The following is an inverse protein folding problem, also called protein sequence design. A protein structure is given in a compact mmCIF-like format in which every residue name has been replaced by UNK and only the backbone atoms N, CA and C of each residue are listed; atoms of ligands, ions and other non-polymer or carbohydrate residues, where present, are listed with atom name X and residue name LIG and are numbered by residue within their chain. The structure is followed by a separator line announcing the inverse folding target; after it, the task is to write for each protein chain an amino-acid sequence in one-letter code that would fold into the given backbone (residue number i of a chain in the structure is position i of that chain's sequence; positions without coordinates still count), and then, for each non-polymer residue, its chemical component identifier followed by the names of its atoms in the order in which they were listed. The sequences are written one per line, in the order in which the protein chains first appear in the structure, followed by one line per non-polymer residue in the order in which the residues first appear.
data_IF_239180170698
#
_entry.id   IF_239180170698
#
_cell.length_a   1.000
_cell.length_b   1.000
_cell.length_c   1.000
_cell.angle_alpha   90.00
_cell.angle_beta   90.00
_cell.angle_gamma   90.00
#
_symmetry.space_group_name_H-M   'P 1'
#
loop_
_entity.id
_entity.type
_entity.pdbx_description
1 polymer ?
#
# COMPACT_ATOMS: atom_id res chain seq x y z
N UNK A 1 14.31 18.88 -37.87
CA UNK A 1 14.73 18.31 -39.32
C UNK A 1 14.53 16.60 -38.99
N UNK A 2 13.71 16.25 -39.14
CA UNK A 2 13.18 14.65 -38.93
C UNK A 2 14.34 13.95 -39.22
N UNK A 3 15.00 13.92 -39.99
CA UNK A 3 16.36 12.89 -40.89
C UNK A 3 16.99 12.95 -39.63
N UNK A 4 17.84 14.02 -39.46
CA UNK A 4 18.25 14.15 -37.94
C UNK A 4 18.05 14.06 -37.20
N UNK A 5 17.36 14.20 -36.56
CA UNK A 5 16.58 13.25 -35.40
C UNK A 5 16.69 12.02 -35.35
N UNK A 6 16.36 11.34 -36.45
CA UNK A 6 16.41 9.64 -36.61
C UNK A 6 18.21 9.62 -36.46
N UNK A 7 18.66 9.78 -37.12
CA UNK A 7 19.96 9.56 -37.30
C UNK A 7 20.45 9.75 -36.25
N UNK A 8 20.78 11.06 -34.91
CA UNK A 8 20.94 11.15 -33.70
C UNK A 8 20.30 9.57 -32.57
N UNK A 9 19.13 9.44 -33.12
CA UNK A 9 18.88 8.51 -32.23
C UNK A 9 19.37 7.34 -32.65
N UNK A 10 19.55 6.79 -34.27
CA UNK A 10 20.33 5.47 -34.24
C UNK A 10 21.63 5.47 -33.86
N UNK A 11 22.58 6.31 -34.24
CA UNK A 11 23.53 6.79 -33.43
C UNK A 11 23.86 6.38 -31.88
N UNK A 12 22.95 7.05 -30.70
CA UNK A 12 22.72 6.58 -29.71
C UNK A 12 22.29 5.40 -29.48
N UNK A 13 21.59 4.88 -30.20
CA UNK A 13 21.14 3.50 -29.88
C UNK A 13 22.74 2.26 -30.16
N UNK A 14 23.40 2.74 -31.05
CA UNK A 14 24.41 1.88 -31.58
C UNK A 14 25.58 2.13 -30.43
N UNK A 15 26.08 3.45 -29.99
CA UNK A 15 26.91 3.99 -28.94
C UNK A 15 26.72 3.85 -27.55
N UNK A 16 25.48 3.81 -27.01
CA UNK A 16 25.27 3.68 -25.69
C UNK A 16 25.30 2.35 -25.45
N UNK A 17 25.89 1.64 -24.38
CA UNK A 17 25.84 0.52 -23.22
C UNK A 17 24.79 0.42 -22.81
N UNK A 18 23.78 -0.25 -22.14
CA UNK A 18 23.11 -1.20 -21.02
C UNK A 18 23.69 -0.56 -20.11
N UNK A 19 22.86 0.28 -18.84
CA UNK A 19 22.46 1.09 -17.94
C UNK A 19 23.46 0.03 -16.82
N UNK A 20 22.96 -1.30 -16.59
CA UNK A 20 23.72 -2.19 -15.79
C UNK A 20 23.23 -3.47 -16.71
N UNK A 21 23.10 -5.01 -15.83
CA UNK A 21 23.17 -6.08 -16.06
C UNK A 21 21.54 -6.27 -16.93
N UNK A 22 21.25 -6.69 -17.94
CA UNK A 22 20.14 -7.27 -18.28
C UNK A 22 18.56 -7.53 -17.95
N UNK A 23 17.89 -7.20 -17.18
CA UNK A 23 17.13 -7.75 -16.69
C UNK A 23 15.15 -8.29 -16.66
N UNK A 24 15.26 -9.50 -16.59
CA UNK A 24 13.76 -9.51 -17.25
C UNK A 24 12.51 -9.25 -16.78
N UNK A 25 11.86 -8.73 -17.41
CA UNK A 25 10.53 -7.55 -17.08
C UNK A 25 9.93 -8.70 -16.03
N UNK A 26 9.73 -9.60 -15.77
CA UNK A 26 9.07 -10.83 -14.49
C UNK A 26 9.71 -10.25 -13.57
N UNK A 27 11.22 -10.16 -13.47
CA UNK A 27 11.65 -9.51 -11.54
C UNK A 27 11.52 -8.35 -12.12
N UNK A 28 11.85 -6.95 -12.51
CA UNK A 28 11.41 -5.57 -12.35
C UNK A 28 9.89 -6.16 -11.73
N UNK A 29 9.06 -6.63 -12.48
CA UNK A 29 7.19 -6.85 -12.23
C UNK A 29 7.51 -6.79 -10.45
N UNK A 30 7.72 -8.04 -10.30
CA UNK A 30 7.95 -8.95 -9.22
C UNK A 30 8.28 -7.94 -8.06
N UNK A 31 9.41 -7.33 -8.40
CA UNK A 31 10.16 -6.07 -7.05
C UNK A 31 9.05 -4.85 -7.22
N UNK A 32 8.63 -3.95 -8.30
CA UNK A 32 7.78 -3.51 -7.87
C UNK A 32 6.24 -3.29 -7.45
N UNK A 33 5.76 -4.63 -7.64
CA UNK A 33 4.71 -4.65 -7.08
C UNK A 33 4.82 -5.42 -5.75
N UNK A 34 6.31 -5.10 -5.20
CA UNK A 34 5.92 -5.58 -3.59
C UNK A 34 5.36 -4.27 -2.82
N UNK A 35 5.50 -2.94 -3.63
CA UNK A 35 4.85 -1.55 -3.31
C UNK A 35 3.31 -2.29 -2.94
N UNK A 36 2.55 -2.33 -3.75
CA UNK A 36 0.93 -2.55 -4.08
C UNK A 36 0.91 -4.39 -3.00
N UNK A 37 1.48 -4.94 -2.58
CA UNK A 37 1.44 -6.25 -1.52
C UNK A 37 2.02 -5.34 -0.42
N UNK A 38 2.47 -4.33 -0.12
CA UNK A 38 2.06 -3.56 1.02
C UNK A 38 1.05 -2.93 1.25
N UNK A 39 0.41 -2.64 0.29
CA UNK A 39 -0.98 -1.75 0.58
C UNK A 39 -1.64 -3.01 0.83
N UNK A 40 -2.07 -3.84 0.38
CA UNK A 40 -2.81 -5.17 0.64
C UNK A 40 -2.81 -5.39 2.27
N UNK A 41 -1.63 -5.83 2.41
CA UNK A 41 -0.86 -6.35 3.50
C UNK A 41 -1.41 -5.44 5.30
N UNK A 42 -1.29 -4.25 4.88
CA UNK A 42 -1.54 -2.99 5.49
C UNK A 42 -3.23 -2.88 5.74
N UNK A 43 -3.76 -2.86 5.11
CA UNK A 43 -5.34 -3.60 4.71
C UNK A 43 -6.27 -4.12 5.55
N UNK A 44 -5.14 -5.56 5.24
CA UNK A 44 -5.57 -6.62 6.08
C UNK A 44 -5.19 -7.18 6.96
N UNK A 45 -4.21 -6.41 7.12
CA UNK A 45 -3.15 -6.40 8.97
C UNK A 45 -4.36 -6.10 10.16
N UNK A 46 -4.92 -5.20 9.89
CA UNK A 46 -5.91 -4.09 11.22
C UNK A 46 -6.68 -5.31 11.51
N UNK A 47 -7.39 -5.91 10.47
CA UNK A 47 -8.84 -6.80 11.24
C UNK A 47 -8.06 -8.04 11.99
N UNK A 48 -7.21 -8.78 11.94
CA UNK A 48 -6.50 -9.71 12.93
C UNK A 48 -6.29 -8.99 14.15
N UNK A 49 -5.53 -7.64 13.72
CA UNK A 49 -4.58 -6.91 15.33
C UNK A 49 -6.06 -5.96 16.47
N UNK A 50 -6.44 -6.01 15.72
CA UNK A 50 -7.80 -4.98 16.32
C UNK A 50 -8.28 -5.87 17.54
N UNK A 51 -8.92 -7.42 17.88
CA UNK A 51 -9.21 -7.71 18.96
C UNK A 51 -7.84 -7.76 20.29
N UNK A 52 -6.85 -7.77 19.90
CA UNK A 52 -5.59 -7.78 20.80
C UNK A 52 -5.30 -6.07 21.16
N UNK A 53 -5.76 -5.18 20.09
CA UNK A 53 -5.38 -3.81 20.66
C UNK A 53 -6.67 -3.29 21.57
N UNK A 54 -7.71 -4.32 21.52
CA UNK A 54 -8.60 -3.59 22.05
C UNK A 54 -9.01 -4.17 24.00
N UNK A 55 -7.74 -4.97 24.14
CA UNK A 55 -7.56 -5.48 25.09
C UNK A 55 -6.40 -4.17 26.31
N UNK A 56 -6.66 -4.60 27.54
CA UNK A 56 -6.05 -3.28 28.45
C UNK A 56 -4.45 -3.29 28.45
N UNK A 57 -4.20 -2.21 28.33
CA UNK A 57 -2.67 -1.96 28.56
C UNK A 57 -2.12 -2.92 29.77
N UNK A 58 -2.37 -3.09 30.76
CA UNK A 58 -1.91 -4.64 31.68
C UNK A 58 -1.97 -5.69 31.03
N UNK A 59 -2.94 -6.24 30.11
CA UNK A 59 -2.76 -7.29 28.64
C UNK A 59 -1.50 -7.07 27.81
N UNK A 60 -1.18 -5.76 27.53
CA UNK A 60 -0.21 -5.86 26.32
C UNK A 60 -1.10 -4.83 25.00
N UNK A 61 -2.22 -4.52 25.49
CA UNK A 61 -3.20 -3.96 24.44
C UNK A 61 -3.28 -2.48 24.29
N UNK A 62 -3.62 -1.51 23.88
CA UNK A 62 -4.38 -0.55 23.39
C UNK A 62 -5.35 0.15 24.01
N UNK A 63 -6.54 -0.58 25.47
CA UNK A 63 -7.14 -0.54 25.54
C UNK A 63 -8.26 0.94 24.52
N UNK A 64 -8.30 0.36 23.33
CA UNK A 64 -9.04 1.38 21.99
C UNK A 64 -10.68 1.11 22.43
N UNK A 65 -11.43 2.34 22.13
CA UNK A 65 -12.48 2.28 21.96
C UNK A 65 -12.66 2.38 20.80
N UNK A 66 -14.41 2.62 20.14
CA UNK A 66 -14.98 2.48 18.85
C UNK A 66 -14.89 4.04 18.04
N UNK A 67 -14.29 4.84 18.89
CA UNK A 67 -13.87 5.85 18.15
C UNK A 67 -12.76 6.08 17.86
N UNK A 68 -11.58 5.02 18.48
CA UNK A 68 -10.57 4.80 18.14
C UNK A 68 -9.96 3.78 17.14
N UNK A 69 -10.88 3.48 16.81
CA UNK A 69 -10.96 2.40 16.11
C UNK A 69 -10.98 2.78 14.27
N UNK A 70 -12.20 3.33 14.25
CA UNK A 70 -12.30 4.68 13.21
C UNK A 70 -11.23 5.52 12.55
N UNK A 71 -10.65 5.89 13.42
CA UNK A 71 -9.38 6.91 13.90
C UNK A 71 -8.18 6.05 13.09
N UNK A 72 -7.71 5.15 13.43
CA UNK A 72 -7.06 4.02 13.35
C UNK A 72 -7.11 4.02 11.58
N UNK A 73 -7.95 3.47 11.17
CA UNK A 73 -8.59 3.63 9.71
C UNK A 73 -8.46 4.91 9.11
N UNK A 74 -8.86 5.87 9.30
CA UNK A 74 -9.18 7.51 9.33
C UNK A 74 -8.28 8.17 8.40
N UNK A 75 -7.23 7.74 9.58
CA UNK A 75 -5.51 8.03 9.78
C UNK A 75 -5.11 7.73 8.56
N UNK A 76 -5.20 6.54 8.12
CA UNK A 76 -4.41 5.55 7.55
C UNK A 76 -4.96 6.10 6.11
N UNK A 77 -6.17 6.27 5.66
CA UNK A 77 -6.69 6.87 4.81
C UNK A 77 -6.45 8.04 4.41
N UNK A 78 -6.52 9.35 5.37
CA UNK A 78 -6.23 10.60 5.30
C UNK A 78 -4.81 10.47 4.68
N UNK A 79 -3.80 10.18 5.28
CA UNK A 79 -2.20 9.73 4.62
C UNK A 79 -2.55 9.32 3.28
N UNK A 80 -2.74 8.53 2.77
CA UNK A 80 -3.14 7.62 1.53
C UNK A 80 -3.48 8.98 0.53
N UNK A 81 -4.70 9.46 1.23
CA UNK A 81 -5.00 10.76 0.05
C UNK A 81 -4.23 11.66 -0.36
N UNK A 82 -3.48 12.31 0.63
CA UNK A 82 -2.40 13.01 0.38
C UNK A 82 -1.09 12.31 -0.14
N UNK A 83 -0.77 10.79 0.30
CA UNK A 83 0.07 10.51 -0.50
C UNK A 83 -0.41 10.14 -2.22
N UNK A 84 -1.55 9.87 -2.40
CA UNK A 84 -2.02 9.88 -3.72
C UNK A 84 -1.42 11.12 -4.78
N UNK A 85 -1.85 12.36 -3.89
CA UNK A 85 -1.67 13.85 -4.92
C UNK A 85 -0.13 13.84 -5.07
N UNK A 86 0.41 13.94 -3.82
CA UNK A 86 2.10 14.31 -3.58
C UNK A 86 2.89 13.22 -4.40
N UNK A 87 2.31 12.04 -4.54
CA UNK A 87 3.25 11.21 -5.00
C UNK A 87 3.58 10.52 -6.46
N UNK A 88 2.67 11.23 -7.35
CA UNK A 88 2.47 11.94 -8.69
C UNK A 88 3.83 12.66 -8.74
N UNK A 89 3.51 13.62 -7.77
CA UNK A 89 4.36 14.91 -8.52
C UNK A 89 5.40 14.55 -7.86
N UNK A 90 6.30 14.00 -7.16
CA UNK A 90 7.14 13.57 -6.49
C UNK A 90 8.04 12.16 -7.86
N UNK A 91 7.21 11.51 -7.74
CA UNK A 91 7.28 10.68 -8.89
C UNK A 91 7.57 11.01 -9.94
N UNK A 92 7.65 12.28 -10.95
CA UNK A 92 7.28 13.13 -11.69
C UNK A 92 9.09 14.01 -11.77
N UNK A 93 8.93 14.28 -10.32
CA UNK A 93 10.41 15.44 -9.84
C UNK A 93 11.60 14.34 -10.05
N UNK A 94 11.28 13.31 -9.19
CA UNK A 94 12.48 12.80 -8.88
C UNK A 94 12.69 11.23 -9.64
N UNK A 95 11.48 10.72 -10.11
CA UNK A 95 11.83 9.47 -10.91
C UNK A 95 10.95 8.65 -10.27
N UNK A 96 10.51 7.34 -11.04
CA UNK A 96 9.84 6.49 -10.42
C UNK A 96 10.21 5.51 -9.35
N UNK A 97 11.46 5.13 -9.68
CA UNK A 97 12.49 4.05 -8.65
C UNK A 97 13.06 5.19 -7.79
N UNK A 98 13.29 6.26 -7.58
CA UNK A 98 13.98 7.20 -6.45
C UNK A 98 12.62 7.25 -5.83
N UNK A 99 11.70 7.57 -5.95
CA UNK A 99 9.95 7.52 -5.12
C UNK A 99 9.72 6.57 -4.89
N UNK A 100 10.12 4.89 -5.39
CA UNK A 100 9.77 4.07 -4.70
C UNK A 100 10.66 3.85 -3.70
N UNK A 101 11.81 4.17 -3.87
CA UNK A 101 13.37 3.72 -2.91
C UNK A 101 12.29 4.75 -1.73
N UNK A 102 12.05 6.22 -1.76
CA UNK A 102 11.69 6.95 -0.38
C UNK A 102 10.32 6.14 0.20
N UNK A 103 9.74 5.65 -0.91
CA UNK A 103 8.39 5.09 -0.54
C UNK A 103 8.49 4.21 0.59
N UNK A 104 9.52 3.23 0.24
CA UNK A 104 9.91 2.10 0.96
C UNK A 104 10.32 2.19 2.14
N UNK A 105 11.18 3.33 2.15
CA UNK A 105 11.56 3.64 3.52
C UNK A 105 10.78 4.16 4.40
N UNK A 106 9.49 4.85 4.20
CA UNK A 106 8.39 5.85 4.72
C UNK A 106 7.45 4.31 5.28
N UNK A 107 7.40 3.46 4.43
CA UNK A 107 6.83 2.06 4.94
C UNK A 107 7.39 1.64 6.33
N UNK A 108 8.51 0.83 6.23
CA UNK A 108 9.24 0.32 7.40
C UNK A 108 9.52 1.64 8.62
N UNK A 109 9.13 3.17 8.38
CA UNK A 109 9.27 3.60 9.55
C UNK A 109 8.01 3.75 10.20
N UNK A 110 6.75 4.11 8.60
CA UNK A 110 5.54 3.92 9.13
C UNK A 110 4.93 2.54 10.17
N UNK A 111 5.53 1.31 9.60
CA UNK A 111 5.19 0.11 10.55
C UNK A 111 5.75 -0.18 11.41
N UNK A 112 7.39 0.40 11.81
CA UNK A 112 8.32 -0.16 13.00
C UNK A 112 7.43 1.09 13.82
N UNK A 113 7.00 2.19 13.07
CA UNK A 113 6.76 3.78 14.61
C UNK A 113 4.92 3.33 14.89
N UNK A 114 4.52 2.66 14.07
CA UNK A 114 2.73 2.27 14.34
C UNK A 114 3.11 0.63 15.65
N UNK A 115 3.91 -0.31 14.86
CA UNK A 115 4.28 -1.77 15.88
C UNK A 115 4.96 -1.06 17.56
N UNK A 116 5.57 -0.16 17.40
CA UNK A 116 6.37 0.60 18.76
C UNK A 116 5.66 1.59 19.52
N UNK A 117 4.31 1.73 19.02
CA UNK A 117 3.59 2.91 19.61
C UNK A 117 2.92 2.46 21.12
N UNK A 118 3.28 3.31 21.96
CA UNK A 118 2.92 2.86 23.80
C UNK A 118 1.17 3.42 23.55
N UNK A 119 0.89 3.95 22.95
CA UNK A 119 -0.33 4.89 22.92
C UNK A 119 -0.86 4.98 21.99
N UNK A 120 -2.60 5.19 21.32
CA UNK A 120 -3.05 5.02 20.48
C UNK A 120 -3.00 6.45 19.61
N UNK A 121 -2.24 7.69 20.38
CA UNK A 121 -1.94 9.04 19.86
C UNK A 121 -1.08 9.14 19.33
N UNK A 122 -0.04 8.35 20.02
CA UNK A 122 1.82 8.04 19.31
C UNK A 122 1.51 7.01 17.76
N UNK A 123 0.65 6.28 17.70
CA UNK A 123 0.08 5.50 16.40
C UNK A 123 -0.67 6.24 15.52
N UNK A 124 -1.31 7.15 15.89
CA UNK A 124 -2.33 8.16 14.52
C UNK A 124 -1.41 8.82 13.42
N UNK A 125 -0.16 9.61 14.18
CA UNK A 125 1.31 10.36 12.64
C UNK A 125 1.51 9.14 12.46
N UNK A 126 2.08 7.88 12.99
CA UNK A 126 3.02 6.98 12.01
C UNK A 126 1.52 6.50 11.16
N UNK A 127 0.74 6.00 11.43
CA UNK A 127 -0.14 5.60 10.35
C UNK A 127 -0.34 6.49 9.39
N UNK A 128 -0.42 7.87 9.66
CA UNK A 128 -0.55 9.22 8.12
C UNK A 128 0.88 8.72 7.16
N UNK A 129 2.00 8.49 8.15
CA UNK A 129 3.31 8.26 7.35
C UNK A 129 2.76 6.81 6.41
N UNK A 130 2.42 6.11 7.10
CA UNK A 130 2.14 4.51 6.25
C UNK A 130 1.32 4.84 5.07
N UNK A 131 0.22 5.52 5.50
CA UNK A 131 -1.24 6.17 4.50
C UNK A 131 -0.79 6.87 3.40
N UNK A 132 0.55 7.41 3.63
CA UNK A 132 1.77 8.60 2.83
C UNK A 132 1.62 7.42 1.81
N UNK A 133 2.77 6.85 2.48
CA UNK A 133 3.77 5.61 1.55
C UNK A 133 2.59 4.88 0.68
N UNK A 134 1.54 4.26 1.55
CA UNK A 134 0.22 3.66 0.84
C UNK A 134 -0.20 4.53 -0.51
N UNK A 135 -0.57 5.53 -0.21
CA UNK A 135 -1.34 6.28 -1.76
C UNK A 135 0.09 6.86 -2.33
N UNK A 136 1.31 7.28 -2.33
CA UNK A 136 2.26 7.43 -3.34
C UNK A 136 2.33 6.08 -4.31
N UNK A 137 2.66 4.88 -3.33
CA UNK A 137 2.56 3.76 -4.30
C UNK A 137 1.67 3.14 -5.03
N UNK A 138 0.80 3.26 -4.70
CA UNK A 138 -0.89 2.82 -5.17
C UNK A 138 -0.17 3.99 -6.86
N UNK A 139 -0.01 5.13 -6.83
CA UNK A 139 -0.31 6.16 -8.09
C UNK A 139 1.09 6.12 -8.73
N UNK A 140 2.15 5.66 -8.07
CA UNK A 140 3.45 5.35 -8.64
C UNK A 140 3.83 3.80 -9.24
N UNK A 141 4.12 2.92 -8.65
CA UNK A 141 3.76 1.76 -9.28
C UNK A 141 3.04 1.26 -10.45
N UNK A 142 1.74 1.32 -10.58
CA UNK A 142 1.12 0.94 -12.17
C UNK A 142 2.33 1.78 -13.16
N UNK A 143 2.07 3.23 -13.12
CA UNK A 143 2.75 4.53 -13.67
C UNK A 143 4.39 3.40 -14.24
N UNK A 144 5.24 3.38 -12.82
CA UNK A 144 6.46 2.43 -13.52
C UNK A 144 6.19 1.16 -14.46
N UNK A 145 5.06 0.44 -14.34
CA UNK A 145 5.01 -0.90 -14.58
C UNK A 145 4.88 -0.54 -15.86
N UNK A 146 3.57 0.49 -16.30
CA UNK A 146 3.31 0.68 -17.76
C UNK A 146 4.49 1.23 -18.67
N UNK A 147 5.38 2.28 -18.07
CA UNK A 147 6.17 2.82 -18.96
C UNK A 147 7.59 2.01 -18.87
N UNK A 148 8.12 0.44 -18.29
CA UNK A 148 8.80 0.17 -18.19
C UNK A 148 8.46 -0.86 -19.05
N UNK A 149 7.13 -1.80 -19.31
CA UNK A 149 6.68 -2.66 -19.72
C UNK A 149 6.45 -2.90 -21.20
N UNK A 150 7.43 -3.72 -21.70
CA UNK A 150 6.78 -3.73 -23.34
C UNK A 150 5.42 -3.62 -24.01
N UNK A 151 5.19 -3.15 -24.90
CA UNK A 151 3.37 -2.81 -25.40
C UNK A 151 2.64 -4.41 -25.20
N UNK A 152 3.45 -5.48 -26.10
CA UNK A 152 3.07 -6.82 -25.72
C UNK A 152 2.55 -7.06 -24.44
N UNK A 153 3.24 -7.02 -23.57
CA UNK A 153 2.86 -7.34 -21.80
C UNK A 153 2.52 -6.37 -20.47
N UNK A 154 2.37 -5.17 -21.19
CA UNK A 154 1.95 -3.57 -20.48
C UNK A 154 0.77 -4.02 -19.67
N UNK A 155 -0.35 -4.83 -20.09
CA UNK A 155 -2.17 -5.23 -19.60
C UNK A 155 -1.64 -6.22 -18.40
N UNK A 156 -0.79 -7.48 -18.68
CA UNK A 156 -0.44 -8.28 -17.78
C UNK A 156 0.10 -7.69 -16.61
N UNK A 157 1.33 -7.01 -16.61
CA UNK A 157 2.00 -6.50 -15.94
C UNK A 157 1.19 -5.77 -14.91
N UNK A 158 0.41 -4.87 -15.68
CA UNK A 158 -0.40 -3.75 -14.49
C UNK A 158 -1.64 -4.51 -14.17
N UNK A 159 -1.58 -5.68 -14.78
CA UNK A 159 -2.66 -6.70 -13.66
C UNK A 159 -2.23 -7.25 -12.61
N UNK A 160 -0.91 -8.02 -12.76
CA UNK A 160 -0.18 -8.40 -11.57
C UNK A 160 0.10 -7.41 -10.49
N UNK A 161 0.08 -5.83 -10.78
CA UNK A 161 -0.27 -5.55 -9.89
C UNK A 161 -1.46 -5.46 -8.80
N UNK A 162 -2.65 -5.42 -9.39
CA UNK A 162 -3.93 -5.98 -8.58
C UNK A 162 -3.99 -6.82 -7.78
N UNK A 163 -3.35 -7.98 -8.75
CA UNK A 163 -3.16 -9.22 -8.20
C UNK A 163 -2.36 -9.32 -6.39
N UNK A 164 -1.29 -8.31 -6.92
CA UNK A 164 -0.36 -8.23 -5.49
C UNK A 164 -1.01 -7.89 -4.31
N UNK A 165 -2.02 -6.51 -4.58
CA UNK A 165 -2.79 -5.94 -3.95
C UNK A 165 -3.68 -7.21 -2.74
N UNK A 166 -4.67 -7.71 -3.39
CA UNK A 166 -5.47 -9.19 -2.70
C UNK A 166 -4.38 -10.24 -2.42
N UNK A 167 -3.38 -10.40 -3.17
CA UNK A 167 -2.22 -11.65 -2.67
C UNK A 167 -1.52 -11.24 -0.77
N UNK A 168 -1.29 -9.66 -1.05
CA UNK A 168 -1.19 -8.96 0.21
C UNK A 168 -2.04 -8.69 1.42
N UNK A 169 -3.13 -9.01 1.30
CA UNK A 169 -4.32 -9.17 2.02
C UNK A 169 -4.27 -10.77 2.68
N UNK A 170 -4.19 -11.69 1.35
CA UNK A 170 -4.42 -12.98 2.11
C UNK A 170 -3.57 -13.22 2.72
N UNK A 171 -2.17 -13.07 2.55
CA UNK A 171 -0.83 -13.14 3.47
C UNK A 171 -0.98 -12.63 4.47
N UNK A 172 -1.67 -11.50 5.06
CA UNK A 172 -2.06 -10.81 5.86
C UNK A 172 -2.66 -10.96 6.65
N UNK A 173 -4.06 -11.86 6.33
CA UNK A 173 -4.78 -13.27 7.06
C UNK A 173 -4.01 -14.15 7.37
N UNK A 174 -3.07 -14.69 6.60
CA UNK A 174 -2.55 -16.09 7.00
C UNK A 174 -1.78 -15.60 8.42
N UNK A 175 -1.06 -14.44 7.86
CA UNK A 175 0.30 -13.98 9.26
C UNK A 175 -0.67 -13.62 10.30
N UNK A 176 -1.66 -13.16 10.23
CA UNK A 176 -2.69 -12.61 11.36
C UNK A 176 -3.37 -14.29 12.14
N UNK A 177 -3.36 -15.20 11.31
CA UNK A 177 -3.99 -16.36 11.72
C UNK A 177 -3.06 -17.04 12.67
N UNK A 178 -1.70 -17.10 11.92
CA UNK A 178 -1.10 -17.68 12.60
C UNK A 178 0.01 -17.24 13.80
N UNK A 179 -0.07 -16.04 13.77
CA UNK A 179 0.67 -15.63 14.86
C UNK A 179 -0.44 -15.32 15.90
N UNK A 180 -1.80 -15.28 15.49
CA UNK A 180 -3.25 -15.55 17.10
C UNK A 180 -3.05 -16.79 17.34
N UNK A 181 -2.70 -17.95 16.46
CA UNK A 181 -2.38 -19.40 16.95
C UNK A 181 -1.35 -19.42 18.37
N UNK A 182 -0.31 -19.04 17.58
CA UNK A 182 0.99 -19.10 18.06
C UNK A 182 0.44 -18.50 19.55
N UNK A 183 -0.10 -17.49 19.54
CA UNK A 183 -0.16 -16.57 20.88
C UNK A 183 -1.68 -17.09 21.85
N UNK A 184 -2.62 -18.24 21.61
CA UNK A 184 -3.61 -19.14 22.06
C UNK A 184 -4.50 -17.71 22.00
N UNK A 185 -4.86 -17.24 21.17
CA UNK A 185 -5.50 -16.16 20.77
C UNK A 185 -5.79 -14.68 21.52
N UNK A 186 -6.94 -13.62 21.71
CA UNK A 186 -6.39 -12.79 22.35
C UNK A 186 -7.25 -13.10 23.63
N UNK A 187 -6.21 -12.91 24.67
CA UNK A 187 -6.80 -13.29 26.27
C UNK A 187 -6.38 -12.25 27.05
N UNK A 188 -6.51 -12.25 28.35
CA UNK A 188 -6.32 -11.53 29.38
C UNK A 188 -6.57 -12.30 31.07
N UNK A 189 -5.57 -12.09 31.64
CA UNK A 189 -6.18 -12.44 33.24
C UNK A 189 -6.47 -11.11 34.00
N UNK A 190 -7.70 -11.42 34.46
CA UNK A 190 -8.07 -10.68 35.24
C UNK A 190 -7.85 -11.06 37.21
N UNK A 191 -7.09 -10.14 37.78
CA UNK A 191 -7.01 -10.20 38.95
C UNK A 191 -7.68 -9.46 40.15
N UNK A 192 -8.54 -8.52 39.31
CA UNK A 192 -9.71 -7.95 40.31
C UNK A 192 -10.48 -7.18 38.85
N UNK A 193 -12.04 -7.45 39.92
CA UNK A 193 -13.12 -6.55 38.73
C UNK A 193 -13.94 -5.87 39.82
N UNK A 194 -13.82 -4.50 39.61
CA UNK A 194 -14.60 -3.93 40.62
C UNK A 194 -16.11 -3.67 40.46
N UNK A 195 -16.48 -4.39 39.03
CA UNK A 195 -17.83 -4.65 39.09
C UNK A 195 -18.47 -5.85 39.51
N UNK A 196 -17.76 -6.63 39.77
CA UNK A 196 -18.12 -8.15 40.59
C UNK A 196 -18.50 -8.73 39.58
N UNK A 197 -18.61 -8.77 38.29
CA UNK A 197 -18.74 -9.71 37.12
C UNK A 197 -18.27 -10.54 36.78
N UNK A 198 -16.65 -10.26 36.97
CA UNK A 198 -15.91 -11.45 36.35
C UNK A 198 -14.99 -12.05 37.88
N UNK A 199 -14.94 -13.25 38.30
CA UNK A 199 -13.66 -13.49 39.19
C UNK A 199 -12.11 -13.45 38.56
N UNK A 200 -11.05 -13.81 39.88
CA UNK A 200 -10.07 -13.35 38.79
C UNK A 200 -9.90 -14.90 38.34
N UNK A 201 -9.12 -14.71 36.96
CA UNK A 201 -9.14 -15.84 36.00
C UNK A 201 -8.55 -15.82 34.20
N UNK A 202 -8.33 -16.12 33.55
CA UNK A 202 -8.08 -16.17 32.42
C UNK A 202 -9.20 -16.25 31.68
N UNK A 203 -9.33 -15.20 31.36
CA UNK A 203 -10.57 -15.38 29.66
C UNK A 203 -9.93 -14.83 28.49
N UNK A 204 -10.88 -15.57 27.70
CA UNK A 204 -10.72 -15.17 25.88
C UNK A 204 -11.22 -14.29 25.59
N UNK A 205 -11.13 -13.75 24.74
CA UNK A 205 -11.52 -12.47 23.99
C UNK A 205 -13.30 -13.41 24.00
N UNK A 206 -13.57 -14.30 23.19
CA UNK A 206 -14.92 -15.10 22.49
C UNK A 206 -15.89 -14.85 24.13
N UNK A 207 -15.07 -15.21 24.92
CA UNK A 207 -16.05 -15.29 26.34
C UNK A 207 -16.81 -14.00 26.82
N UNK A 208 -15.40 -12.99 26.37
CA UNK A 208 -16.00 -11.59 27.03
C UNK A 208 -16.99 -10.93 25.89
N UNK A 209 -16.62 -11.38 24.63
CA UNK A 209 -17.47 -10.49 23.81
C UNK A 209 -18.68 -11.42 23.68
N UNK A 210 -18.93 -12.72 24.53
CA UNK A 210 -20.24 -13.30 24.76
C UNK A 210 -20.90 -12.32 25.83
N UNK A 211 -20.68 -11.30 26.37
CA UNK A 211 -21.12 -10.38 27.33
C UNK A 211 -22.16 -9.18 26.55
N UNK A 212 -21.51 -9.22 25.48
CA UNK A 212 -22.15 -7.79 24.73
C UNK A 212 -23.09 -8.10 24.08
N UNK A 213 -24.08 -7.10 23.76
CA UNK A 213 -25.95 -6.96 23.07
C UNK A 213 -25.55 -7.55 21.47
N UNK A 214 -24.17 -7.66 21.09
CA UNK A 214 -24.01 -8.12 19.86
C UNK A 214 -23.97 -9.41 19.93
N UNK A 215 -23.62 -10.35 20.33
CA UNK A 215 -23.36 -11.55 21.04
C UNK A 215 -24.26 -12.46 21.91
N UNK A 216 -25.60 -11.54 22.46
CA UNK A 216 -26.81 -12.09 22.68
C UNK A 216 -26.47 -11.57 24.51
N UNK A 217 -25.61 -10.97 24.72
CA UNK A 217 -25.21 -10.32 26.56
C UNK A 217 -26.13 -9.42 26.48
N UNK A 218 -25.69 -8.41 27.69
CA UNK A 218 -26.33 -7.20 27.92
C UNK A 218 -25.77 -6.47 28.09
N UNK A 219 -24.74 -5.78 27.75
CA UNK A 219 -23.99 -4.85 27.37
C UNK A 219 -23.57 -4.11 25.98
N UNK A 220 -23.99 -3.06 25.82
CA UNK A 220 -23.51 -2.23 24.57
C UNK A 220 -21.89 -2.19 24.37
N UNK A 221 -21.59 -2.55 23.13
CA UNK A 221 -20.62 -2.52 22.76
C UNK A 221 -19.50 -1.02 23.35
N UNK A 222 -20.08 0.22 23.45
CA UNK A 222 -19.66 1.01 24.06
C UNK A 222 -19.31 0.65 25.48
N UNK A 223 -20.23 0.00 26.19
CA UNK A 223 -20.36 -0.33 27.65
C UNK A 223 -19.37 -1.37 28.00
N UNK A 224 -19.01 -1.77 27.13
CA UNK A 224 -17.76 -3.47 27.04
C UNK A 224 -16.75 -2.67 26.99
N UNK A 225 -16.66 -1.76 26.56
CA UNK A 225 -15.08 -0.70 25.89
C UNK A 225 -14.74 -0.12 27.70
N UNK A 226 -15.56 0.38 28.03
CA UNK A 226 -15.74 1.11 29.36
C UNK A 226 -15.47 0.21 30.35
N UNK A 227 -15.83 -0.77 30.74
CA UNK A 227 -15.92 -1.63 31.38
C UNK A 227 -14.65 -2.65 31.20
N UNK A 228 -14.04 -3.08 30.33
CA UNK A 228 -12.43 -3.16 29.91
C UNK A 228 -11.12 -2.75 30.10
N UNK A 229 -11.90 -1.61 30.71
CA UNK A 229 -10.42 -0.34 31.16
C UNK A 229 -10.49 -0.32 32.65
N UNK A 230 -11.90 -0.72 33.52
CA UNK A 230 -11.63 -0.24 34.97
C UNK A 230 -11.28 -2.15 35.18
N UNK A 231 -11.09 -2.92 34.47
CA UNK A 231 -10.29 -4.61 34.70
C UNK A 231 -8.73 -4.17 35.52
N UNK A 232 -8.50 -4.71 36.83
CA UNK A 232 -7.30 -4.75 36.83
C UNK A 232 -6.53 -6.21 36.37
N UNK A 233 -5.90 -6.06 35.47
CA UNK A 233 -5.15 -7.03 34.78
C UNK A 233 -3.41 -7.15 34.78
N UNK A 234 -3.13 -7.82 34.87
CA UNK A 234 -1.79 -9.03 35.44
C UNK A 234 -0.90 -9.36 34.08
N UNK A 235 -1.62 -10.08 33.53
CA UNK A 235 -1.32 -10.30 31.93
C UNK A 235 -2.20 -10.74 30.71
N UNK A 236 -1.47 -10.92 29.80
CA UNK A 236 -2.39 -11.24 28.47
C UNK A 236 -1.46 -11.25 26.99
N UNK A 237 -2.16 -11.85 25.98
CA UNK A 237 -1.50 -12.10 24.50
C UNK A 237 -1.59 -10.73 23.89
N UNK A 238 -2.27 -9.63 24.50
CA UNK A 238 -2.62 -8.26 23.73
C UNK A 238 -1.50 -7.80 22.73
N UNK A 239 -0.13 -7.70 23.44
CA UNK A 239 1.15 -7.52 22.80
C UNK A 239 1.47 -8.18 21.16
N UNK A 240 0.39 -8.91 20.84
CA UNK A 240 0.57 -10.23 19.08
C UNK A 240 0.47 -9.08 18.32
N UNK A 241 -0.38 -7.97 18.27
CA UNK A 241 -0.37 -7.01 17.40
C UNK A 241 0.25 -6.09 16.70
N UNK A 242 1.56 -6.34 17.53
CA UNK A 242 2.73 -5.64 17.52
C UNK A 242 3.44 -6.86 16.27
N UNK A 243 3.47 -8.19 16.79
CA UNK A 243 4.24 -9.13 15.83
C UNK A 243 3.53 -9.01 14.53
N UNK A 244 2.06 -8.70 14.21
CA UNK A 244 1.04 -8.72 12.83
C UNK A 244 1.82 -7.33 12.34
N UNK A 245 1.86 -6.29 12.56
CA UNK A 245 2.26 -5.04 12.25
C UNK A 245 3.82 -4.85 11.86
N UNK A 246 4.65 -6.01 12.51
CA UNK A 246 6.17 -5.99 12.35
C UNK A 246 6.69 -6.41 11.14
N UNK A 247 5.52 -7.16 10.71
CA UNK A 247 6.16 -8.22 9.57
C UNK A 247 5.75 -7.60 8.26
N UNK A 248 5.15 -6.58 8.05
CA UNK A 248 4.97 -5.30 7.11
C UNK A 248 6.52 -5.05 7.20
N UNK A 249 7.08 -4.84 7.52
CA UNK A 249 8.60 -4.23 7.21
C UNK A 249 9.36 -5.06 6.57
N UNK A 250 9.35 -6.74 6.55
CA UNK A 250 9.87 -7.43 5.53
C UNK A 250 9.68 -6.84 4.00
N UNK A 251 8.57 -6.75 3.45
CA UNK A 251 8.72 -6.72 2.25
C UNK A 251 8.81 -5.47 1.50
N UNK A 252 8.50 -4.56 2.54
CA UNK A 252 8.95 -2.90 2.59
C UNK A 252 10.73 -3.32 2.58
N UNK A 253 11.73 -3.73 3.15
CA UNK A 253 12.84 -4.03 3.01
C UNK A 253 13.15 -4.53 1.63
N UNK A 254 12.44 -5.29 1.65
CA UNK A 254 12.69 -6.34 -0.07
C UNK A 254 12.33 -5.48 -1.08
N UNK A 255 11.22 -4.58 -1.15
CA UNK A 255 11.12 -3.52 -2.10
C UNK A 255 12.41 -2.55 -1.89
N UNK A 256 12.68 -2.19 -0.50
CA UNK A 256 13.89 -1.32 -1.11
C UNK A 256 15.71 -1.67 -1.93
N UNK A 257 15.43 -3.02 -1.12
CA UNK A 257 16.95 -3.74 -1.87
C UNK A 257 16.56 -3.94 -3.50
N UNK A 258 15.45 -4.77 -3.55
CA UNK A 258 15.29 -4.68 -4.95
C UNK A 258 15.00 -3.44 -5.62
N UNK A 259 14.54 -2.55 -5.62
CA UNK A 259 14.49 -1.08 -5.99
C UNK A 259 15.75 -0.61 -6.51
N UNK A 260 16.89 -0.39 -5.31
CA UNK A 260 18.12 -0.16 -5.65
C UNK A 260 18.70 -0.78 -7.22
N UNK A 261 18.23 -1.91 -7.40
CA UNK A 261 18.99 -3.10 -9.11
C UNK A 261 18.23 -3.11 -10.11
N UNK A 262 16.55 -2.14 -9.78
CA UNK A 262 15.88 -1.51 -10.83
C UNK A 262 16.19 -1.09 -12.07
N UNK A 263 15.68 -0.94 -12.93
CA UNK A 263 16.19 0.50 -13.87
C UNK A 263 15.43 1.52 -13.82
N UNK A 264 15.90 2.62 -13.90
CA UNK A 264 14.34 4.16 -13.86
C UNK A 264 13.31 3.82 -14.94
N UNK A 265 12.59 4.34 -15.26
CA UNK A 265 11.23 4.68 -16.09
C UNK A 265 12.30 5.39 -17.28
N UNK A 266 12.61 4.70 -18.50
CA UNK A 266 13.17 5.10 -19.82
C UNK A 266 12.08 6.60 -20.18
N UNK A 267 10.89 6.62 -20.05
CA UNK A 267 9.90 7.86 -20.54
C UNK A 267 10.26 9.11 -19.69
N UNK A 268 10.83 8.61 -18.27
CA UNK A 268 10.84 9.74 -17.40
C UNK A 268 12.22 10.40 -18.01
N UNK A 269 13.47 9.90 -18.07
CA UNK A 269 14.63 9.94 -18.42
C UNK A 269 14.19 10.79 -20.11
N UNK A 270 13.47 10.68 -21.10
CA UNK A 270 13.09 11.16 -21.97
C UNK A 270 12.21 12.67 -21.84
N UNK A 271 12.05 12.56 -21.04
CA UNK A 271 10.71 13.40 -20.32
C UNK A 271 11.86 14.88 -19.99
N UNK A 272 12.69 13.96 -19.20
CA UNK A 272 14.30 15.03 -18.83
C UNK A 272 15.03 15.72 -20.10
N UNK A 273 14.95 15.16 -21.40
CA UNK A 273 16.37 15.05 -22.53
C UNK A 273 16.98 14.47 -22.29
N UNK A 274 17.60 13.27 -21.87
CA UNK A 274 18.43 12.32 -21.38
C UNK A 274 18.03 10.88 -21.93
N UNK A 275 18.01 11.58 -23.52
CA UNK A 275 18.60 10.39 -24.81
C UNK A 275 19.01 8.90 -24.57
N UNK A 276 20.30 9.32 -24.29
CA UNK A 276 21.16 8.27 -23.81
C UNK A 276 20.97 7.34 -22.65
N UNK A 277 20.52 7.81 -21.22
CA UNK A 277 19.68 7.48 -20.36
C UNK A 277 18.89 6.43 -20.92
N UNK A 278 17.80 6.74 -21.54
CA UNK A 278 16.51 5.81 -22.17
C UNK A 278 16.78 4.73 -22.88
N UNK A 279 17.49 4.89 -23.99
CA UNK A 279 18.64 4.20 -24.69
C UNK A 279 19.26 3.11 -23.46
N UNK A 280 19.53 3.34 -22.74
CA UNK A 280 20.39 2.74 -21.53
C UNK A 280 19.67 1.96 -20.46
N UNK A 281 18.30 2.09 -20.30
CA UNK A 281 17.56 1.64 -19.77
C UNK A 281 16.61 0.56 -20.52
N UNK A 282 16.10 0.84 -21.65
CA UNK A 282 15.96 0.14 -22.46
C UNK A 282 16.33 -1.30 -23.11
N UNK A 283 17.66 -0.69 -23.17
CA UNK A 283 18.45 -1.95 -23.26
C UNK A 283 18.77 -3.24 -22.35
N UNK A 284 18.31 -2.19 -20.83
CA UNK A 284 18.12 -3.61 -20.00
C UNK A 284 17.46 -4.07 -19.82
N UNK A 285 16.10 -3.80 -19.94
CA UNK A 285 14.84 -4.49 -20.13
C UNK A 285 13.74 -5.55 -21.66
N UNK A 286 14.21 -4.80 -22.37
CA UNK A 286 13.88 -5.39 -23.80
C UNK A 286 14.89 -6.52 -24.30
N UNK A 287 14.08 -7.59 -24.78
CA UNK A 287 14.87 -8.52 -25.76
C UNK A 287 14.95 -8.36 -27.27
N UNK A 288 16.20 -8.22 -27.71
CA UNK A 288 16.34 -8.49 -29.02
C UNK A 288 15.36 -9.50 -29.61
N UNK A 289 14.47 -9.36 -30.91
CA UNK A 289 14.31 -9.79 -31.71
C UNK A 289 12.77 -10.32 -31.16
N UNK A 290 12.12 -10.12 -29.65
CA UNK A 290 11.08 -10.47 -29.34
C UNK A 290 10.08 -9.26 -28.81
N UNK A 291 10.86 -8.26 -28.84
CA UNK A 291 10.32 -6.85 -28.36
C UNK A 291 10.47 -6.34 -29.71
N UNK A 292 9.75 -4.97 -29.68
CA UNK A 292 10.21 -3.87 -30.64
C UNK A 292 11.12 -3.43 -30.68
N UNK A 293 11.96 -2.68 -31.65
CA UNK A 293 13.11 -2.68 -32.21
C UNK A 293 13.12 -1.20 -31.27
N UNK A 294 14.20 -1.20 -30.12
CA UNK A 294 14.50 0.21 -29.72
C UNK A 294 14.35 1.59 -30.41
N UNK A 295 15.28 1.25 -31.89
CA UNK A 295 15.20 2.66 -32.18
C UNK A 295 13.74 3.04 -32.60
N UNK A 296 12.80 2.36 -32.91
CA UNK A 296 11.22 2.59 -32.98
C UNK A 296 10.64 2.81 -32.00
N UNK A 297 10.83 2.57 -31.01
CA UNK A 297 9.86 2.87 -29.63
C UNK A 297 10.51 3.90 -29.11
N UNK A 298 11.93 4.14 -29.41
CA UNK A 298 12.15 5.55 -28.90
C UNK A 298 12.32 6.86 -29.60
N UNK A 299 11.75 6.79 -31.32
CA UNK A 299 11.54 7.46 -32.45
C UNK A 299 10.00 7.74 -32.12
N UNK A 300 9.19 6.67 -31.21
CA UNK A 300 7.77 6.99 -31.32
C UNK A 300 7.57 7.77 -30.18
N UNK A 301 8.15 7.65 -28.73
CA UNK A 301 8.31 8.26 -27.98
C UNK A 301 8.89 9.97 -27.56
N UNK A 302 10.07 9.68 -28.59
CA UNK A 302 10.68 11.08 -28.99
C UNK A 302 9.17 12.13 -30.01
N UNK A 303 8.80 12.16 -30.90
CA UNK A 303 7.77 11.98 -31.77
C UNK A 303 6.53 12.46 -30.83
N UNK A 304 5.82 11.73 -29.87
CA UNK A 304 5.46 11.89 -28.73
C UNK A 304 5.62 12.99 -27.82
N UNK A 305 6.62 13.46 -27.42
CA UNK A 305 7.35 14.18 -26.49
C UNK A 305 7.58 15.39 -27.09
N UNK A 306 8.25 15.36 -28.63
CA UNK A 306 8.30 16.58 -29.24
C UNK A 306 7.34 17.59 -30.28
N UNK A 307 6.11 17.71 -29.59
CA UNK A 307 4.86 18.05 -30.05
C UNK A 307 4.70 18.68 -28.33
N UNK A 308 5.10 18.48 -27.48
CA UNK A 308 4.26 18.78 -26.22
C UNK A 308 5.78 19.23 -25.09
N UNK A 309 6.62 19.46 -25.67
CA UNK A 309 7.74 20.61 -24.54
C UNK A 309 7.44 20.61 -23.42
N UNK A 310 8.21 20.82 -22.43
CA UNK A 310 8.43 21.08 -20.44
C UNK A 310 6.95 21.79 -20.55
N UNK A 311 5.59 21.22 -20.82
CA UNK A 311 4.39 22.06 -20.32
C UNK A 311 4.42 22.45 -18.69
N UNK A 312 4.38 23.83 -18.15
CA UNK A 312 3.76 24.39 -17.23
C UNK A 312 3.00 23.54 -16.72
N UNK A 313 2.94 23.40 -15.44
CA UNK A 313 1.34 22.43 -14.85
C UNK A 313 0.12 23.48 -15.09
N UNK A 314 0.35 25.05 -15.29
CA UNK A 314 -0.79 25.81 -15.79
C UNK A 314 -1.15 25.56 -17.64
N UNK A 315 -0.18 25.30 -18.18
CA UNK A 315 -0.05 24.61 -19.55
C UNK A 315 -1.12 23.01 -19.77
N UNK A 316 -0.61 22.67 -18.82
CA UNK A 316 -0.51 21.00 -19.07
C UNK A 316 -2.74 20.89 -18.58
N UNK A 317 -2.99 21.78 -17.58
CA UNK A 317 -4.31 21.82 -17.66
C UNK A 317 -4.82 22.93 -18.28
N UNK A 318 -4.66 23.61 -18.89
CA UNK A 318 -5.28 24.22 -20.33
C UNK A 318 -5.29 23.39 -21.24
N UNK A 319 -4.45 22.37 -21.68
CA UNK A 319 -4.68 21.21 -23.11
C UNK A 319 -5.51 20.14 -22.27
N UNK A 320 -5.38 19.64 -21.14
CA UNK A 320 -6.36 18.64 -20.04
C UNK A 320 -7.95 19.74 -20.57
N UNK A 321 -8.35 20.62 -20.36
CA UNK A 321 -9.39 21.36 -20.23
C UNK A 321 -9.81 21.47 -21.65
N UNK A 322 -9.11 22.03 -22.43
CA UNK A 322 -9.28 22.15 -24.17
C UNK A 322 -10.28 20.78 -24.50
N UNK A 323 -9.17 20.08 -24.88
CA UNK A 323 -9.57 18.61 -25.10
C UNK A 323 -10.90 18.04 -24.98
N UNK A 324 -11.69 17.78 -25.75
CA UNK A 324 -13.11 17.07 -25.07
C UNK A 324 -12.76 15.95 -24.99
N UNK A 325 -12.19 14.89 -25.31
CA UNK A 325 -11.44 13.86 -25.14
C UNK A 325 -11.07 13.33 -23.78
N UNK A 326 -10.10 13.95 -23.48
CA UNK A 326 -9.56 14.43 -22.34
C UNK A 326 -10.09 14.28 -21.03
N UNK A 327 -10.86 15.29 -21.45
CA UNK A 327 -12.07 16.06 -20.17
C UNK A 327 -12.70 14.68 -19.80
N UNK A 328 -13.24 14.23 -20.94
CA UNK A 328 -14.42 13.16 -20.80
C UNK A 328 -13.16 11.58 -20.18
N UNK A 329 -12.09 11.39 -20.74
CA UNK A 329 -11.24 10.30 -20.15
C UNK A 329 -10.67 10.62 -18.26
N UNK A 330 -11.06 11.66 -18.61
CA UNK A 330 -10.46 12.25 -17.11
C UNK A 330 -11.81 11.97 -15.93
N UNK A 331 -13.33 12.41 -16.69
CA UNK A 331 -14.25 12.63 -15.69
C UNK A 331 -14.69 11.07 -15.54
N UNK A 332 -14.60 9.88 -16.54
CA UNK A 332 -14.66 8.30 -16.48
C UNK A 332 -13.96 7.87 -15.42
N UNK A 333 -12.45 8.29 -15.43
CA UNK A 333 -11.32 7.91 -14.74
C UNK A 333 -11.91 8.21 -12.61
N UNK A 334 -12.36 9.38 -12.80
CA UNK A 334 -12.61 9.96 -11.61
C UNK A 334 -13.70 9.18 -11.19
N UNK A 335 -15.19 8.92 -11.65
CA UNK A 335 -16.20 8.67 -11.38
C UNK A 335 -16.10 6.99 -11.57
N UNK A 336 -14.99 6.20 -11.93
CA UNK A 336 -14.15 4.77 -11.77
C UNK A 336 -13.78 4.54 -10.29
N UNK A 337 -13.58 5.67 -9.82
CA UNK A 337 -12.68 5.34 -8.77
C UNK A 337 -13.37 6.24 -7.63
N UNK A 338 -14.52 6.87 -7.57
CA UNK A 338 -15.26 7.30 -7.13
C UNK A 338 -16.41 5.58 -6.63
N UNK A 339 -17.39 5.42 -7.47
CA UNK A 339 -17.44 4.35 -7.47
C UNK A 339 -16.51 3.22 -6.71
N UNK A 340 -15.58 2.46 -6.70
CA UNK A 340 -14.71 1.63 -6.60
C UNK A 340 -14.61 1.82 -4.91
N UNK A 341 -14.56 3.04 -4.87
CA UNK A 341 -14.56 3.91 -2.60
C UNK A 341 -16.03 3.44 -2.22
N UNK A 342 -16.80 4.04 -2.98
CA UNK A 342 -18.11 3.95 -2.58
C UNK A 342 -18.97 2.90 -2.53
N UNK A 343 -18.17 1.82 -3.22
CA UNK A 343 -18.79 0.21 -2.80
C UNK A 343 -18.79 -0.40 -1.45
N UNK A 344 -17.61 0.30 -0.72
CA UNK A 344 -16.98 -0.48 0.83
C UNK A 344 -16.14 -0.97 0.91
N UNK A 345 -15.58 -2.10 -0.39
CA UNK A 345 -15.02 -3.17 -0.31
C UNK A 345 -14.07 -2.85 0.90
N UNK A 346 -13.27 -1.88 1.17
CA UNK A 346 -12.15 -1.36 2.26
C UNK A 346 -12.47 -1.60 3.92
N UNK A 347 -13.46 -1.04 3.51
CA UNK A 347 -14.83 -1.14 5.30
C UNK A 347 -14.98 -2.78 5.44
N UNK A 348 -15.47 -3.37 4.44
CA UNK A 348 -15.91 -4.80 4.58
C UNK A 348 -14.22 -5.75 4.84
N UNK A 349 -13.06 -5.46 4.49
CA UNK A 349 -11.76 -6.29 4.27
C UNK A 349 -11.28 -5.60 5.83
N UNK A 350 -11.68 -4.07 5.96
CA UNK A 350 -11.07 -4.18 7.70
C UNK A 350 -11.74 -4.26 8.61
N UNK A 351 -13.14 -4.13 8.65
CA UNK A 351 -14.11 -5.45 9.31
C UNK A 351 -14.75 -7.06 9.13
N UNK A 352 -13.60 -7.65 8.43
CA UNK A 352 -14.32 -8.74 7.84
C UNK A 352 -14.66 -10.09 9.05
N UNK A 353 -13.47 -9.59 9.68
CA UNK A 353 -13.66 -10.62 11.12
C UNK A 353 -15.16 -10.38 11.83
N UNK A 354 -15.62 -8.98 12.08
CA UNK A 354 -16.29 -8.62 12.71
C UNK A 354 -17.30 -8.87 11.82
N UNK A 355 -17.93 -8.63 10.65
CA UNK A 355 -18.86 -8.74 9.84
C UNK A 355 -19.33 -10.79 9.96
N UNK A 356 -18.40 -11.30 9.41
CA UNK A 356 -18.79 -12.85 9.39
C UNK A 356 -19.06 -13.43 10.77
N UNK A 357 -18.23 -12.91 12.01
CA UNK A 357 -18.75 -13.02 13.21
C UNK A 357 -20.32 -12.55 13.46
N UNK A 358 -20.66 -11.93 13.37
CA UNK A 358 -22.45 -11.01 13.03
C UNK A 358 -22.72 -11.94 12.20
N UNK A 359 -22.76 -12.41 11.35
CA UNK A 359 -23.28 -13.10 10.35
C UNK A 359 -23.44 -14.80 10.96
N UNK A 360 -22.69 -15.05 11.39
CA UNK A 360 -22.46 -16.52 11.88
C UNK A 360 -23.29 -17.11 13.40
N UNK A 361 -23.54 -15.73 14.28
CA UNK A 361 -24.55 -15.58 15.28
C UNK A 361 -25.94 -16.09 14.38
N UNK A 362 -26.57 -15.50 13.81
CA UNK A 362 -27.40 -15.76 12.77
C UNK A 362 -27.97 -17.32 12.05
N UNK A 363 -26.70 -17.68 12.08
CA UNK A 363 -26.82 -19.31 11.24
C UNK A 363 -26.57 -20.72 12.71
#
# INVERSE_FOLDING_TARGET
DRRQRQMCIRDSVVTTQPAGPKRRMGVVAAVATLGSLLFGYDTGVISGALPFMYLPHGAGGLALTVGHEGAIGGTLTLGAAFGGLIGGMMSDRWGRRHNLLILAVLFVVGALGTAGAPSVWVMYPFRVVLGFAVGAASATVPVYLSETSPKRMRGRIVALDQFMIVFGQLLAFSVNAAISAAHGGPSLMVTADPTGRLSPGTYSWDTLQAMTTSHGGAMTDQAFHAFLTQLSVSAGSGGAWRWMLVVCTLPAIALWIGMRKMPESARWHLSHGQLRETVACLKQVRVEGVDEPIVDEVTEMVELNGEGGRLSHRQQWAVVMESRWTRRLLLVGIFLAVVNQTTGVNTVMYYAPKVLELSLIHI
#
